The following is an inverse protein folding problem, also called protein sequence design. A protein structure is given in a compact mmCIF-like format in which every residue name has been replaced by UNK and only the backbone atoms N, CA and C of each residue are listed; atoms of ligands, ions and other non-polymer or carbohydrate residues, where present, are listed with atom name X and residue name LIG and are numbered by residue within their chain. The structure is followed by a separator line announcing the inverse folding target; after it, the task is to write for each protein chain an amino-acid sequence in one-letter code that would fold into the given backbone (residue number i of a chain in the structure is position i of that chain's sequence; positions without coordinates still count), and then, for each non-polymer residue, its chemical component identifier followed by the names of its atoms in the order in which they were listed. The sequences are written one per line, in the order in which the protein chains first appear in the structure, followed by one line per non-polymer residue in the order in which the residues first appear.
data_IF_131141443095
#
_entry.id   IF_131141443095
#
_cell.length_a   1.000
_cell.length_b   1.000
_cell.length_c   1.000
_cell.angle_alpha   90.00
_cell.angle_beta   90.00
_cell.angle_gamma   90.00
#
_symmetry.space_group_name_H-M   'P 1'
#
loop_
_entity.id
_entity.type
_entity.pdbx_description
1 polymer ?
#
# COMPACT_ATOMS: atom_id res chain seq x y z
N UNK A 1 7.34 17.31 -9.78
CA UNK A 1 6.71 16.26 -9.91
C UNK A 1 5.34 16.73 -10.04
N UNK A 2 4.94 16.57 -10.49
CA UNK A 2 2.79 16.42 -11.11
C UNK A 2 2.65 15.32 -9.89
N UNK A 3 1.66 15.87 -8.40
CA UNK A 3 1.26 15.58 -7.41
C UNK A 3 0.40 14.41 -7.89
N UNK A 4 0.60 13.55 -8.51
CA UNK A 4 -1.17 12.76 -8.34
C UNK A 4 -1.77 12.96 -7.42
N UNK A 5 -3.25 13.27 -7.88
CA UNK A 5 -3.67 12.96 -6.38
C UNK A 5 -5.14 11.66 -7.14
N UNK A 6 -5.53 11.36 -5.74
CA UNK A 6 -6.41 10.14 -6.05
C UNK A 6 -7.84 10.52 -6.55
N UNK A 7 -7.89 9.49 -7.54
CA UNK A 7 -9.54 9.64 -8.01
C UNK A 7 -10.59 9.86 -6.82
N UNK A 8 -12.10 10.70 -7.31
CA UNK A 8 -12.78 10.22 -6.22
C UNK A 8 -12.80 8.89 -5.93
N UNK A 9 -12.95 7.93 -7.02
CA UNK A 9 -13.78 6.47 -6.79
C UNK A 9 -12.44 5.70 -5.84
N UNK A 10 -11.36 5.71 -5.88
CA UNK A 10 -10.09 5.51 -4.86
C UNK A 10 -10.84 6.13 -3.40
N UNK A 11 -11.18 7.58 -3.25
CA UNK A 11 -11.09 7.88 -2.04
C UNK A 11 -12.28 7.05 -1.46
N UNK A 12 -13.41 7.04 -1.87
CA UNK A 12 -14.49 6.42 -2.01
C UNK A 12 -14.94 5.01 -1.84
N UNK A 13 -14.12 4.26 -2.66
CA UNK A 13 -13.95 2.85 -2.70
C UNK A 13 -13.04 2.08 -2.63
N UNK A 14 -12.31 2.33 -2.32
CA UNK A 14 -10.28 2.04 -2.12
C UNK A 14 -10.90 1.10 -1.02
N UNK A 15 -10.30 -0.15 -0.95
CA UNK A 15 -10.40 -1.27 0.27
C UNK A 15 -8.51 -1.58 -0.17
N UNK A 16 -7.67 -1.82 0.48
CA UNK A 16 -6.65 -2.22 1.28
C UNK A 16 -6.87 -3.46 1.74
N UNK A 17 -6.24 -4.26 1.38
CA UNK A 17 -6.08 -6.17 2.24
C UNK A 17 -4.90 -7.06 2.33
N UNK A 18 -4.75 -7.33 3.31
CA UNK A 18 -3.45 -7.83 3.64
C UNK A 18 -3.78 -9.15 3.24
N UNK A 19 -3.25 -10.58 2.91
CA UNK A 19 -3.36 -11.92 3.26
C UNK A 19 -1.54 -12.62 3.35
N UNK A 20 -1.32 -13.85 4.20
CA UNK A 20 -0.18 -14.29 3.93
C UNK A 20 -0.25 -15.61 2.83
N UNK A 21 0.19 -15.49 1.88
CA UNK A 21 1.07 -16.67 1.03
C UNK A 21 1.78 -17.85 1.62
N UNK A 22 1.40 -18.91 1.43
CA UNK A 22 1.77 -20.09 1.66
C UNK A 22 3.60 -20.59 2.36
N UNK A 23 4.20 -19.83 1.84
CA UNK A 23 5.87 -19.03 2.07
C UNK A 23 5.66 -17.78 3.54
N UNK A 24 4.34 -17.61 4.22
CA UNK A 24 4.75 -16.61 5.10
C UNK A 24 5.09 -15.12 4.32
N UNK A 25 4.70 -14.77 3.79
CA UNK A 25 5.06 -13.62 2.42
C UNK A 25 3.43 -12.80 2.90
N UNK A 26 3.14 -12.09 3.33
CA UNK A 26 2.66 -10.88 3.91
C UNK A 26 2.34 -10.22 1.98
N UNK A 27 0.95 -10.26 1.75
CA UNK A 27 0.21 -9.74 0.09
C UNK A 27 -0.22 -8.65 0.35
N UNK A 28 -0.09 -7.17 0.33
CA UNK A 28 -0.74 -6.10 0.23
C UNK A 28 -1.42 -5.86 -1.38
N UNK A 29 -2.90 -6.10 -1.45
CA UNK A 29 -3.67 -5.74 -2.30
C UNK A 29 -4.89 -4.58 -2.25
N UNK A 30 -4.85 -4.20 -3.27
CA UNK A 30 -6.06 -2.74 -3.53
C UNK A 30 -7.12 -3.15 -4.48
N UNK A 31 -8.25 -2.82 -4.12
CA UNK A 31 -9.07 -3.38 -4.77
C UNK A 31 -10.43 -2.11 -4.49
N UNK A 32 -11.28 -1.78 -6.09
CA UNK A 32 -12.38 -0.56 -5.75
C UNK A 32 -13.40 -1.40 -5.22
N UNK A 33 -14.36 -1.12 -4.08
CA UNK A 33 -15.67 -1.99 -4.12
C UNK A 33 -16.44 -1.02 -3.11
N UNK A 34 -18.02 -1.19 -3.62
CA UNK A 34 -18.81 -0.22 -2.44
C UNK A 34 -18.67 -0.78 -0.89
N UNK A 35 -18.44 -1.80 -0.50
CA UNK A 35 -18.73 -2.03 0.54
C UNK A 35 -17.54 -3.46 1.54
N UNK A 36 -17.37 -3.13 2.63
CA UNK A 36 -16.30 -4.38 3.07
C UNK A 36 -16.90 -5.92 2.61
N UNK A 37 -17.59 -6.29 2.50
CA UNK A 37 -18.45 -7.19 2.06
C UNK A 37 -18.14 -7.65 0.45
N UNK A 38 -18.21 -6.87 -0.18
CA UNK A 38 -18.14 -6.61 -1.99
C UNK A 38 -16.26 -6.97 -1.99
N UNK A 39 -15.59 -6.21 -1.29
CA UNK A 39 -14.36 -6.13 -0.69
C UNK A 39 -13.82 -7.67 -0.79
N UNK A 40 -14.25 -8.49 0.15
CA UNK A 40 -13.89 -9.65 0.64
C UNK A 40 -14.23 -10.40 -0.47
N UNK A 41 -15.38 -10.33 -0.86
CA UNK A 41 -15.94 -11.40 -2.12
C UNK A 41 -15.13 -11.11 -3.08
N UNK A 42 -14.88 -10.34 -4.29
CA UNK A 42 -14.05 -9.88 -4.99
C UNK A 42 -12.68 -10.47 -5.39
N UNK A 43 -12.19 -9.70 -3.60
CA UNK A 43 -10.51 -10.67 -3.80
C UNK A 43 -10.70 -11.69 -3.23
N UNK A 44 -11.69 -12.58 -2.83
CA UNK A 44 -12.01 -13.90 -2.58
C UNK A 44 -11.66 -14.47 -4.28
N UNK A 45 -12.35 -13.85 -4.95
CA UNK A 45 -12.28 -14.43 -6.23
C UNK A 45 -10.98 -13.72 -7.08
N UNK A 46 -10.88 -13.70 -6.78
CA UNK A 46 -9.10 -13.11 -7.60
C UNK A 46 -8.19 -14.15 -7.17
N UNK A 47 -7.91 -14.27 -5.61
CA UNK A 47 -7.11 -15.05 -5.55
C UNK A 47 -7.00 -16.52 -5.95
N UNK A 48 -8.58 -17.07 -6.03
CA UNK A 48 -9.03 -18.26 -6.61
C UNK A 48 -8.36 -18.38 -8.16
N UNK A 49 -9.00 -17.35 -8.79
CA UNK A 49 -8.55 -17.13 -9.98
C UNK A 49 -6.49 -17.25 -10.20
N UNK A 50 -6.17 -16.01 -9.41
CA UNK A 50 -4.53 -16.50 -9.76
C UNK A 50 -3.93 -17.90 -9.10
N UNK A 51 -4.58 -18.86 -8.78
CA UNK A 51 -4.36 -20.28 -9.14
C UNK A 51 -4.26 -20.46 -7.52
N UNK A 52 -4.38 -19.98 -6.05
CA UNK A 52 -4.73 -21.03 -4.92
C UNK A 52 -5.83 -22.11 -4.95
N UNK A 53 -4.96 -23.21 -4.61
CA UNK A 53 -6.26 -24.15 -4.45
C UNK A 53 -7.13 -23.99 -3.18
N UNK A 54 -8.32 -24.53 -2.93
CA UNK A 54 -9.15 -23.45 -2.31
C UNK A 54 -8.91 -24.37 -0.96
N UNK A 55 -7.96 -25.00 -0.62
CA UNK A 55 -8.09 -26.47 0.30
C UNK A 55 -8.11 -25.37 2.05
N UNK A 56 -8.03 -24.46 1.79
CA UNK A 56 -8.30 -23.28 3.16
C UNK A 56 -8.86 -21.93 2.47
N UNK A 57 -9.18 -21.56 3.30
CA UNK A 57 -10.05 -19.68 2.84
C UNK A 57 -8.82 -18.96 3.19
N UNK A 58 -8.08 -18.30 2.23
CA UNK A 58 -7.16 -17.51 2.92
C UNK A 58 -7.66 -16.43 4.12
N UNK A 59 -6.34 -16.26 4.80
CA UNK A 59 -6.94 -15.37 6.11
C UNK A 59 -6.93 -14.05 5.61
N UNK A 60 -7.81 -13.45 4.83
CA UNK A 60 -8.21 -12.52 4.93
C UNK A 60 -7.81 -11.26 6.03
N UNK A 61 -6.82 -10.47 6.59
CA UNK A 61 -6.67 -9.42 7.51
C UNK A 61 -6.70 -8.16 6.99
N UNK A 62 -6.64 -7.32 7.87
CA UNK A 62 -7.04 -5.56 7.93
C UNK A 62 -7.36 -5.16 6.10
N UNK A 63 -8.60 -5.44 6.42
CA UNK A 63 -9.37 -4.95 5.61
C UNK A 63 -10.04 -3.51 6.04
N UNK A 64 -9.04 -2.77 5.61
CA UNK A 64 -9.10 -0.98 5.73
C UNK A 64 -9.97 -0.63 4.25
N UNK A 65 -10.35 0.54 4.16
CA UNK A 65 -11.08 1.18 3.65
C UNK A 65 -10.16 2.49 3.26
N UNK A 66 -10.32 3.56 2.15
CA UNK A 66 -9.29 4.60 2.45
C UNK A 66 -9.64 5.64 3.70
N UNK A 67 -10.79 5.78 4.15
CA UNK A 67 -10.77 6.74 5.76
C UNK A 67 -10.40 5.74 6.79
N UNK A 68 -10.33 4.64 6.47
CA UNK A 68 -9.31 3.71 7.68
C UNK A 68 -7.93 3.89 7.58
N UNK A 69 -7.27 4.06 6.07
CA UNK A 69 -5.95 3.85 6.04
C UNK A 69 -5.22 5.60 5.99
N UNK A 70 -6.20 6.24 5.43
CA UNK A 70 -5.98 8.14 6.24
C UNK A 70 -6.04 7.82 7.37
N UNK A 71 -7.01 7.90 8.09
CA UNK A 71 -6.90 8.16 9.54
C UNK A 71 -5.82 7.21 10.65
N UNK A 72 -5.39 6.25 10.26
CA UNK A 72 -4.40 5.41 10.92
C UNK A 72 -2.99 6.01 10.57
N UNK A 73 -2.86 6.73 9.17
CA UNK A 73 -1.25 6.79 8.50
C UNK A 73 -0.86 7.85 9.31
N UNK A 74 0.48 8.50 8.78
CA UNK A 74 1.29 9.57 9.50
C UNK A 74 1.69 10.12 8.36
N UNK A 75 2.07 10.09 7.32
CA UNK A 75 2.52 10.72 6.38
C UNK A 75 2.00 12.28 6.11
N UNK A 76 2.22 13.17 5.83
CA UNK A 76 1.72 14.63 5.39
C UNK A 76 0.54 14.45 4.06
N UNK A 77 0.96 13.78 3.24
CA UNK A 77 0.39 13.02 2.37
C UNK A 77 -0.71 12.41 2.51
N UNK A 78 -2.08 12.54 2.25
CA UNK A 78 -3.13 11.43 2.81
C UNK A 78 -3.14 10.63 1.53
N UNK A 79 -3.05 11.08 0.23
CA UNK A 79 -2.97 10.17 -0.52
C UNK A 79 -1.90 8.92 -0.59
N UNK A 80 -0.68 9.26 -0.10
CA UNK A 80 0.58 8.21 0.44
C UNK A 80 -0.11 7.22 1.32
N UNK A 81 -0.90 7.94 2.25
CA UNK A 81 -1.27 7.08 3.64
C UNK A 81 -1.62 5.61 3.32
N UNK A 82 -2.79 4.95 2.12
CA UNK A 82 -2.33 4.29 1.67
C UNK A 82 -1.77 3.07 1.30
N UNK A 83 -0.71 3.44 1.31
CA UNK A 83 0.08 2.03 1.25
C UNK A 83 1.47 2.23 2.24
N UNK A 84 0.56 2.87 3.56
CA UNK A 84 1.78 3.09 4.91
C UNK A 84 1.49 1.57 5.28
N UNK A 85 2.29 1.32 5.64
CA UNK A 85 2.49 -0.98 6.42
C UNK A 85 2.45 -0.77 8.10
N UNK A 86 3.18 0.25 8.26
CA UNK A 86 3.56 0.35 9.82
C UNK A 86 4.30 1.77 9.87
N UNK A 87 4.67 2.08 11.56
CA UNK A 87 5.36 3.31 11.73
C UNK A 87 6.68 2.59 12.48
N UNK A 88 8.46 3.21 12.32
CA UNK A 88 9.03 2.95 13.36
C UNK A 88 9.48 4.14 13.87
N UNK A 89 10.14 4.16 14.63
CA UNK A 89 10.63 5.50 15.65
C UNK A 89 12.29 5.92 15.02
N UNK A 90 12.72 7.07 14.39
CA UNK A 90 13.83 7.25 13.61
C UNK A 90 14.45 8.58 14.11
N UNK A 91 15.77 8.44 15.34
CA UNK A 91 15.85 10.07 15.68
C UNK A 91 14.94 10.61 16.10
N UNK A 92 14.43 9.83 16.86
CA UNK A 92 13.07 10.60 17.61
C UNK A 92 12.12 11.07 16.92
N UNK A 93 12.18 10.84 15.60
CA UNK A 93 10.85 11.42 14.89
C UNK A 93 10.33 9.89 14.63
N UNK A 94 8.60 10.10 14.22
CA UNK A 94 7.86 8.74 13.51
C UNK A 94 8.13 8.80 11.99
N UNK A 95 8.25 8.00 11.87
CA UNK A 95 8.39 7.48 10.09
C UNK A 95 7.46 6.44 9.49
N UNK A 96 6.79 6.70 8.49
CA UNK A 96 6.21 5.47 7.44
C UNK A 96 7.08 4.86 6.99
N UNK A 97 6.89 2.96 7.74
CA UNK A 97 7.03 2.19 6.63
C UNK A 97 6.15 1.92 5.52
N UNK A 98 7.20 2.21 4.60
CA UNK A 98 6.60 1.82 3.03
C UNK A 98 6.16 0.09 2.60
N UNK A 99 4.44 0.25 2.11
CA UNK A 99 4.94 -1.43 1.10
C UNK A 99 5.69 -0.83 0.19
N UNK A 100 6.22 -1.93 -0.79
CA UNK A 100 7.18 -2.57 -1.40
C UNK A 100 6.54 -2.67 -2.60
N UNK A 101 5.20 -3.88 -2.66
CA UNK A 101 4.82 -4.78 -3.58
C UNK A 101 3.55 -4.53 -3.91
N UNK A 102 2.72 -3.77 -3.52
CA UNK A 102 1.37 -3.77 -4.02
C UNK A 102 0.95 -4.38 -4.94
N UNK A 103 -0.25 -5.12 -4.76
CA UNK A 103 -1.37 -6.15 -6.01
C UNK A 103 -2.18 -5.00 -6.33
N UNK A 104 -2.33 -4.48 -7.54
CA UNK A 104 -3.33 -3.49 -7.86
C UNK A 104 -4.70 -4.24 -8.38
N UNK A 105 -5.47 -4.90 -7.72
CA UNK A 105 -6.71 -5.55 -8.53
C UNK A 105 -8.08 -4.24 -9.02
N UNK A 106 -7.62 -2.96 -9.93
CA UNK A 106 -8.45 -2.15 -10.16
C UNK A 106 -7.54 -1.51 -11.56
N UNK A 107 -8.80 -1.04 -11.55
CA UNK A 107 -8.23 0.00 -13.11
C UNK A 107 -8.70 1.05 -13.17
N UNK A 108 -8.33 1.77 -12.18
CA UNK A 108 -7.98 3.14 -11.89
C UNK A 108 -6.07 4.01 -11.81
N UNK A 109 -5.66 4.20 -12.48
CA UNK A 109 -4.68 4.38 -12.89
C UNK A 109 -3.73 6.10 -11.58
N UNK A 110 -4.78 6.15 -11.11
CA UNK A 110 -4.24 7.14 -10.22
C UNK A 110 -3.41 6.79 -9.18
N UNK A 111 -4.30 5.68 -8.32
CA UNK A 111 -3.55 5.04 -7.38
C UNK A 111 -1.75 4.45 -7.85
N UNK A 112 -1.47 3.96 -8.93
CA UNK A 112 -0.56 3.35 -9.83
C UNK A 112 0.18 4.87 -9.96
N UNK A 113 -0.20 5.84 -10.16
CA UNK A 113 0.31 7.25 -10.79
C UNK A 113 1.06 7.29 -8.69
N UNK A 114 0.24 7.41 -8.21
CA UNK A 114 0.84 7.68 -6.65
C UNK A 114 1.59 6.85 -5.96
N UNK A 115 1.32 5.28 -6.48
CA UNK A 115 2.51 4.63 -6.42
C UNK A 115 3.55 4.98 -6.70
N UNK A 116 4.23 5.33 -8.23
CA UNK A 116 5.15 5.61 -8.55
C UNK A 116 5.80 6.62 -8.34
N UNK A 117 5.13 7.67 -7.77
CA UNK A 117 5.59 8.77 -7.21
C UNK A 117 6.10 8.84 -6.08
N UNK A 118 5.76 7.80 -5.11
CA UNK A 118 6.77 7.18 -3.74
C UNK A 118 7.52 6.59 -3.98
N UNK A 119 7.97 5.77 -5.59
CA UNK A 119 9.30 5.35 -5.66
C UNK A 119 9.96 6.22 -5.52
N UNK A 120 10.00 6.99 -6.74
CA UNK A 120 10.60 7.95 -7.04
C UNK A 120 11.10 8.93 -5.81
N UNK A 121 10.05 9.20 -4.49
CA UNK A 121 10.61 9.82 -3.73
C UNK A 121 11.54 8.69 -2.54
N UNK A 122 11.16 7.73 -2.71
CA UNK A 122 12.25 7.01 -1.80
C UNK A 122 13.18 6.68 -2.93
N UNK A 123 13.33 5.98 -3.85
CA UNK A 123 14.37 6.39 -4.33
C UNK A 123 15.84 7.77 -4.75
N UNK A 124 15.09 8.13 -4.34
CA UNK A 124 16.08 10.07 -4.52
C UNK A 124 16.48 10.03 -2.87
N UNK A 125 15.28 9.38 -1.97
CA UNK A 125 15.92 10.08 -0.23
C UNK A 125 17.17 8.59 0.16
N UNK A 126 16.78 7.59 -0.77
CA UNK A 126 17.93 5.81 -0.54
C UNK A 126 19.56 7.09 -1.25
N UNK A 127 19.21 8.02 -2.27
CA UNK A 127 20.39 8.20 -2.82
C UNK A 127 21.18 9.15 -2.05
N UNK A 128 20.45 9.82 -1.21
CA UNK A 128 20.67 11.07 -0.69
C UNK A 128 21.50 10.43 0.35
N UNK A 129 20.87 9.25 1.04
CA UNK A 129 21.27 8.81 2.26
C UNK A 129 23.04 8.61 2.04
N UNK A 130 23.09 7.69 0.87
CA UNK A 130 24.44 6.91 0.53
C UNK A 130 25.08 7.82 -0.10
N UNK A 131 25.21 9.23 -0.72
CA UNK A 131 26.20 10.03 -0.32
C UNK A 131 26.28 10.68 0.32
N UNK A 132 25.50 11.42 1.76
CA UNK A 132 25.67 11.97 2.76
C UNK A 132 26.53 10.76 3.67
N UNK A 133 26.04 9.77 3.68
CA UNK A 133 27.34 8.73 4.40
C UNK A 133 28.77 8.68 3.53
N UNK A 134 28.90 8.99 2.60
CA UNK A 134 30.44 9.18 2.01
C UNK A 134 31.38 9.94 1.70
N UNK A 135 30.21 10.73 2.21
CA UNK A 135 30.95 12.25 2.31
C UNK A 135 31.27 12.02 4.02
N UNK A 136 30.64 12.22 5.05
CA UNK A 136 31.22 12.22 6.34
C UNK A 136 32.46 11.37 6.67
N UNK A 137 33.00 10.40 5.79
CA UNK A 137 33.88 9.36 5.62
C UNK A 137 35.40 9.98 5.12
N UNK A 138 35.34 11.63 4.95
CA UNK A 138 36.49 11.85 4.88
C UNK A 138 36.89 13.00 5.89
#
# INVERSE_FOLDING_TARGET
MSLSILSADCRSRLYRIVWETIEGESVHAFILAGSRAEAKYLLHKAIVLLGREPDDEPSLFNLNSFEDLVNEGISEDEDLRVFETDWSREDGEMRPNWMTRPLFLLHDPTLLGKWTELQEDLAAQYTRDVIGRAGRGR
#
